data_IF_145455291392
#
_entry.id   IF_145455291392
#
_cell.length_a   1.000
_cell.length_b   1.000
_cell.length_c   1.000
_cell.angle_alpha   90.00
_cell.angle_beta   90.00
_cell.angle_gamma   90.00
#
_symmetry.space_group_name_H-M   'P 1'
#
loop_
_entity.id
_entity.type
_entity.pdbx_description
1 polymer ?
#
# COMPACT_ATOMS: atom_id res chain seq x y z
N UNK A 1 15.93 -47.13 -35.05
CA UNK A 1 14.63 -46.88 -35.16
C UNK A 1 14.53 -45.83 -33.62
N UNK A 2 14.36 -44.30 -32.98
CA UNK A 2 14.56 -43.84 -32.38
C UNK A 2 13.27 -43.55 -32.13
N UNK A 3 12.44 -43.91 -30.91
CA UNK A 3 10.84 -43.72 -30.76
C UNK A 3 10.88 -42.21 -30.08
N UNK A 4 9.99 -41.24 -30.45
CA UNK A 4 9.92 -40.12 -30.12
C UNK A 4 9.52 -40.36 -28.78
N UNK A 5 9.90 -39.62 -27.60
CA UNK A 5 9.37 -39.87 -26.37
C UNK A 5 7.98 -38.47 -26.28
N UNK A 6 7.05 -39.56 -26.45
CA UNK A 6 5.77 -38.55 -25.71
C UNK A 6 5.86 -37.74 -24.29
N UNK A 7 6.38 -36.24 -24.96
CA UNK A 7 6.32 -35.08 -23.37
C UNK A 7 4.59 -35.32 -23.09
N UNK A 8 4.41 -35.46 -22.31
CA UNK A 8 2.99 -35.55 -21.73
C UNK A 8 2.64 -33.97 -21.68
N UNK A 9 1.81 -33.51 -22.27
CA UNK A 9 1.24 -31.99 -22.45
C UNK A 9 0.74 -31.61 -20.94
N UNK A 10 1.72 -30.88 -20.11
CA UNK A 10 0.98 -30.49 -19.10
C UNK A 10 -0.46 -30.06 -19.16
N UNK A 11 -1.55 -30.52 -18.95
CA UNK A 11 -3.00 -29.90 -18.82
C UNK A 11 -2.81 -29.09 -18.16
N UNK A 12 -2.84 -27.46 -18.53
CA UNK A 12 -3.23 -26.91 -17.62
C UNK A 12 -4.33 -26.78 -16.88
N UNK A 13 -4.40 -27.27 -16.00
CA UNK A 13 -5.52 -27.51 -14.89
C UNK A 13 -6.26 -26.02 -14.96
N UNK A 14 -7.08 -25.53 -15.88
CA UNK A 14 -8.42 -24.51 -15.60
C UNK A 14 -8.88 -23.90 -14.07
N UNK A 15 -8.51 -24.82 -13.06
CA UNK A 15 -9.41 -24.59 -11.85
C UNK A 15 -8.10 -24.34 -10.65
N UNK A 16 -6.83 -24.28 -11.37
CA UNK A 16 -5.51 -24.32 -9.91
C UNK A 16 -5.97 -22.85 -9.46
N UNK A 17 -5.31 -22.96 -8.00
CA UNK A 17 -5.52 -21.46 -7.12
C UNK A 17 -4.60 -20.29 -7.92
N UNK A 18 -4.76 -19.27 -7.64
CA UNK A 18 -4.04 -18.22 -7.99
C UNK A 18 -4.03 -17.22 -6.83
N UNK A 19 -2.54 -16.72 -6.63
CA UNK A 19 -2.27 -15.67 -6.41
C UNK A 19 -2.37 -14.10 -7.10
N UNK A 20 -3.03 -13.41 -6.61
CA UNK A 20 -2.95 -11.57 -6.74
C UNK A 20 -1.72 -11.30 -6.34
N UNK A 21 -1.09 -10.65 -7.27
CA UNK A 21 0.06 -9.85 -7.05
C UNK A 21 -0.18 -8.33 -7.23
N UNK A 22 -0.22 -7.46 -6.48
CA UNK A 22 -0.29 -6.06 -6.80
C UNK A 22 1.30 -5.08 -6.18
N UNK A 23 1.71 -4.56 -7.18
CA UNK A 23 2.78 -3.67 -7.26
C UNK A 23 2.38 -2.08 -7.04
N UNK A 24 2.24 -1.39 -6.10
CA UNK A 24 2.10 -0.30 -4.76
C UNK A 24 3.69 0.75 -5.36
N UNK A 25 3.73 0.82 -7.00
CA UNK A 25 4.78 1.99 -7.19
C UNK A 25 4.74 3.33 -7.39
N UNK A 26 6.02 4.02 -7.09
CA UNK A 26 5.60 5.68 -7.13
C UNK A 26 4.91 6.00 -8.43
N UNK A 27 5.00 5.27 -9.39
CA UNK A 27 4.48 6.30 -10.60
C UNK A 27 3.22 5.51 -11.66
N UNK A 28 3.01 4.14 -10.83
CA UNK A 28 2.08 3.49 -11.59
C UNK A 28 1.78 2.02 -10.72
N UNK A 29 0.48 1.29 -11.06
CA UNK A 29 0.20 0.30 -10.35
C UNK A 29 0.48 -0.64 -10.95
N UNK A 30 0.74 -2.18 -10.58
CA UNK A 30 0.74 -3.46 -11.48
C UNK A 30 0.13 -4.15 -10.58
N UNK A 31 -0.48 -4.96 -11.83
CA UNK A 31 -0.91 -6.29 -11.02
C UNK A 31 -0.53 -7.25 -12.00
N UNK A 32 -0.77 -8.89 -11.06
CA UNK A 32 -0.88 -9.82 -12.12
C UNK A 32 -1.75 -11.41 -11.70
N UNK A 33 -2.14 -11.18 -12.26
CA UNK A 33 -2.72 -12.73 -11.64
C UNK A 33 -2.13 -14.34 -12.04
N UNK A 34 -1.41 -15.04 -10.94
CA UNK A 34 -0.37 -15.76 -10.70
C UNK A 34 -0.65 -17.37 -10.63
N UNK A 35 -0.77 -18.29 -11.59
CA UNK A 35 -1.01 -19.72 -11.78
C UNK A 35 -0.12 -20.03 -10.31
N UNK A 36 -0.72 -20.48 -9.03
CA UNK A 36 0.18 -20.84 -7.80
C UNK A 36 1.15 -22.38 -7.79
N UNK A 37 0.64 -23.08 -8.97
CA UNK A 37 1.34 -24.38 -9.05
C UNK A 37 2.54 -24.27 -10.09
N UNK A 38 2.38 -23.53 -11.13
CA UNK A 38 3.26 -23.59 -12.11
C UNK A 38 4.36 -21.73 -12.29
N UNK A 39 3.94 -20.91 -10.89
CA UNK A 39 4.32 -19.27 -10.75
C UNK A 39 4.34 -18.71 -12.26
N UNK A 40 3.18 -18.95 -13.09
CA UNK A 40 3.26 -18.27 -14.25
C UNK A 40 1.77 -16.87 -14.54
N UNK A 41 2.51 -15.70 -14.91
CA UNK A 41 1.23 -14.52 -15.09
C UNK A 41 0.10 -15.62 -16.04
N UNK A 42 -0.80 -15.71 -15.48
CA UNK A 42 -2.32 -15.66 -15.96
C UNK A 42 -2.77 -14.68 -17.10
N UNK A 43 -2.72 -13.22 -16.43
CA UNK A 43 -3.06 -12.01 -16.59
C UNK A 43 -2.56 -10.65 -15.80
N UNK A 44 -2.18 -9.42 -16.52
CA UNK A 44 -1.53 -8.52 -15.82
C UNK A 44 -2.28 -7.59 -16.29
N UNK A 45 -2.18 -6.46 -15.54
CA UNK A 45 -2.75 -4.92 -15.77
C UNK A 45 -1.95 -3.92 -14.99
N UNK A 46 -1.68 -3.41 -16.05
CA UNK A 46 -0.76 -1.80 -15.46
C UNK A 46 -1.51 -0.30 -15.58
N UNK A 47 -1.44 0.37 -14.66
CA UNK A 47 -1.95 2.02 -14.73
C UNK A 47 -0.95 3.02 -14.28
N UNK A 48 -0.79 3.99 -14.93
CA UNK A 48 0.04 5.52 -14.50
C UNK A 48 -0.91 5.59 -13.31
N UNK A 49 -0.22 6.47 -11.85
CA UNK A 49 -1.20 6.93 -10.48
C UNK A 49 -1.48 8.35 -11.42
N UNK A 50 -0.46 9.25 -11.72
CA UNK A 50 -0.82 10.64 -11.47
C UNK A 50 -1.08 11.32 -10.20
N UNK A 51 -0.63 10.34 -9.04
CA UNK A 51 -0.94 10.74 -7.89
C UNK A 51 -0.10 11.82 -7.17
N UNK A 52 1.18 12.20 -7.77
CA UNK A 52 1.92 13.66 -7.29
C UNK A 52 1.22 14.75 -7.40
N UNK A 53 1.24 15.63 -5.94
CA UNK A 53 0.39 16.34 -5.41
C UNK A 53 1.12 16.97 -4.87
N UNK A 54 1.03 18.61 -4.75
CA UNK A 54 1.76 19.76 -4.21
C UNK A 54 1.95 19.93 -2.82
N UNK A 55 3.71 20.16 -2.22
CA UNK A 55 3.33 19.94 -1.07
C UNK A 55 3.21 21.60 -0.24
N UNK A 56 2.75 21.22 1.06
CA UNK A 56 2.50 22.75 1.84
C UNK A 56 4.03 22.94 1.85
N UNK A 57 4.99 22.32 2.33
CA UNK A 57 6.38 23.36 2.30
C UNK A 57 7.26 23.33 1.28
N UNK A 58 6.44 23.54 0.08
CA UNK A 58 6.99 23.69 -1.11
C UNK A 58 8.32 22.78 -1.47
N UNK A 59 9.36 23.33 -2.46
CA UNK A 59 10.27 22.06 -3.65
C UNK A 59 10.62 20.60 -2.30
N UNK A 60 10.75 21.13 -1.34
CA UNK A 60 11.13 19.97 -0.59
C UNK A 60 10.33 19.44 -0.14
N UNK A 61 9.05 19.35 -0.60
CA UNK A 61 8.15 18.14 0.07
C UNK A 61 7.91 17.67 -1.31
N UNK A 62 7.74 16.18 -1.35
CA UNK A 62 7.61 15.05 -2.25
C UNK A 62 6.12 14.31 -1.70
N UNK A 63 5.00 14.47 -2.77
CA UNK A 63 3.79 13.96 -1.71
C UNK A 63 2.63 13.59 -2.76
N UNK A 64 2.27 12.18 -2.55
CA UNK A 64 1.03 11.32 -3.57
C UNK A 64 -0.22 11.62 -2.94
N UNK A 65 -1.22 11.60 -3.60
CA UNK A 65 -2.77 11.38 -3.13
C UNK A 65 -2.76 9.90 -3.04
N UNK A 66 -3.19 9.38 -1.59
CA UNK A 66 -3.91 8.08 -1.53
C UNK A 66 -4.70 7.77 -2.41
N UNK A 67 -5.33 8.46 -1.91
CA UNK A 67 -7.25 8.24 -2.93
C UNK A 67 -7.11 7.69 -4.48
N UNK A 68 -6.18 8.93 -5.41
CA UNK A 68 -5.84 8.66 -6.71
C UNK A 68 -4.86 6.93 -6.66
N UNK A 69 -3.95 6.80 -5.89
CA UNK A 69 -3.47 5.67 -5.76
C UNK A 69 -4.45 4.68 -6.00
N UNK A 70 -5.22 4.31 -4.34
CA UNK A 70 -6.42 3.27 -4.60
C UNK A 70 -7.50 3.18 -5.65
N UNK A 71 -7.55 4.14 -6.21
CA UNK A 71 -8.78 4.55 -7.32
C UNK A 71 -8.02 3.80 -8.52
N UNK A 72 -6.95 4.29 -8.72
CA UNK A 72 -6.01 3.76 -10.12
C UNK A 72 -5.85 2.13 -9.81
N UNK A 73 -5.68 1.39 -8.57
CA UNK A 73 -6.02 0.00 -7.84
C UNK A 73 -6.84 -0.46 -8.51
N UNK A 74 -8.01 0.17 -8.19
CA UNK A 74 -9.50 -0.85 -8.20
C UNK A 74 -9.82 -0.40 -9.53
N UNK A 75 -8.89 0.67 -10.61
CA UNK A 75 -9.59 0.47 -12.00
C UNK A 75 -8.70 -0.63 -12.64
N UNK A 76 -7.75 -1.19 -12.28
CA UNK A 76 -6.43 -2.12 -12.60
C UNK A 76 -7.50 -3.16 -12.16
N UNK A 77 -8.13 -3.41 -10.87
CA UNK A 77 -8.73 -5.00 -10.63
C UNK A 77 -9.85 -5.16 -11.64
N UNK A 78 -10.76 -3.67 -12.39
CA UNK A 78 -11.73 -4.14 -13.04
C UNK A 78 -11.32 -4.74 -14.24
N UNK A 79 -10.28 -4.85 -14.71
CA UNK A 79 -10.19 -5.53 -15.80
C UNK A 79 -10.37 -7.29 -15.59
N UNK A 80 -9.98 -7.60 -14.57
CA UNK A 80 -10.03 -8.96 -14.26
C UNK A 80 -11.23 -9.60 -14.18
N UNK A 81 -11.58 -11.03 -14.82
CA UNK A 81 -12.26 -11.30 -15.06
C UNK A 81 -12.50 -12.02 -13.82
N UNK A 82 -14.32 -12.38 -13.18
CA UNK A 82 -14.67 -11.91 -11.59
C UNK A 82 -14.37 -13.89 -11.17
N UNK A 83 -13.98 -14.74 -12.57
CA UNK A 83 -14.27 -16.03 -12.28
C UNK A 83 -12.57 -16.04 -11.79
N UNK A 84 -11.97 -16.02 -12.45
CA UNK A 84 -10.54 -15.65 -12.18
C UNK A 84 -10.34 -15.39 -10.78
N UNK A 85 -10.90 -14.17 -10.48
CA UNK A 85 -11.08 -13.57 -8.99
C UNK A 85 -11.25 -14.44 -7.89
N UNK A 86 -12.45 -15.31 -8.21
CA UNK A 86 -13.08 -16.31 -7.52
C UNK A 86 -12.12 -17.06 -6.72
N UNK A 87 -10.79 -17.61 -7.60
CA UNK A 87 -9.65 -18.40 -7.47
C UNK A 87 -8.47 -17.85 -6.39
N UNK A 88 -8.34 -16.74 -6.26
CA UNK A 88 -7.09 -15.88 -5.89
C UNK A 88 -7.76 -16.61 -4.45
N UNK A 89 -6.22 -17.04 -3.65
CA UNK A 89 -6.21 -17.51 -2.83
C UNK A 89 -5.49 -16.75 -1.66
N UNK A 90 -4.66 -15.73 -2.51
CA UNK A 90 -3.34 -15.35 -1.73
C UNK A 90 -3.03 -13.63 -2.51
N UNK A 91 -2.79 -12.59 -1.83
CA UNK A 91 -2.45 -11.86 -2.17
C UNK A 91 -1.08 -11.00 -1.65
N UNK A 92 -0.39 -11.00 -2.42
CA UNK A 92 1.11 -10.61 -2.47
C UNK A 92 1.40 -9.09 -3.02
N UNK A 93 1.61 -8.28 -1.80
CA UNK A 93 1.76 -6.76 -2.11
C UNK A 93 2.87 -6.32 -1.99
N UNK A 94 3.12 -5.67 -2.60
CA UNK A 94 4.97 -4.94 -3.27
C UNK A 94 4.77 -3.33 -3.39
N UNK A 95 5.71 -2.74 -3.55
CA UNK A 95 5.45 -1.20 -3.80
C UNK A 95 6.72 -0.19 -3.62
N UNK A 96 5.90 1.06 -3.50
CA UNK A 96 7.14 2.21 -3.06
C UNK A 96 7.43 2.09 -1.94
N UNK A 97 8.99 1.69 -0.70
CA UNK A 97 9.64 2.17 0.29
C UNK A 97 9.71 3.27 0.90
N UNK A 98 9.90 3.25 2.19
CA UNK A 98 10.17 4.56 2.99
C UNK A 98 9.22 5.23 2.88
N UNK A 99 8.27 5.64 1.87
CA UNK A 99 7.00 7.16 2.20
C UNK A 99 6.20 6.48 3.97
N UNK A 100 5.54 7.43 4.12
CA UNK A 100 4.94 8.12 5.28
C UNK A 100 3.63 8.03 4.83
N UNK A 101 2.39 7.26 5.96
CA UNK A 101 1.27 8.19 5.59
C UNK A 101 0.71 7.81 6.99
N UNK A 102 -0.28 8.46 7.06
CA UNK A 102 -1.02 9.41 8.31
C UNK A 102 -2.35 8.76 8.36
N UNK A 103 -2.87 7.92 9.25
CA UNK A 103 -4.85 7.76 9.07
C UNK A 103 -5.07 7.47 10.42
N UNK A 104 -6.38 7.81 10.60
CA UNK A 104 -7.01 7.42 12.13
C UNK A 104 -7.52 5.46 11.62
N UNK A 105 -7.13 4.73 13.35
CA UNK A 105 -7.45 3.18 12.88
C UNK A 105 -9.00 3.18 12.67
N UNK A 106 -10.08 3.64 13.27
CA UNK A 106 -11.48 3.92 12.52
C UNK A 106 -11.48 4.01 11.35
N UNK A 107 -10.89 3.96 10.31
CA UNK A 107 -10.76 4.26 8.64
C UNK A 107 -10.32 2.99 8.63
N UNK A 108 -9.58 2.04 8.74
CA UNK A 108 -9.53 0.76 8.56
C UNK A 108 -9.93 0.06 9.36
N UNK A 109 -10.61 -0.04 10.61
CA UNK A 109 -10.52 -1.16 11.09
C UNK A 109 -12.53 -0.93 10.65
N UNK A 110 -13.44 -0.43 10.17
CA UNK A 110 -14.67 -0.74 9.30
C UNK A 110 -14.61 -1.84 8.89
N UNK A 111 -15.39 -2.99 10.00
CA UNK A 111 -15.98 -4.08 8.65
C UNK A 111 -16.36 -4.28 7.59
N UNK A 112 -17.59 -3.00 7.18
CA UNK A 112 -17.69 -3.46 6.31
C UNK A 112 -17.15 -2.91 4.74
N UNK A 113 -16.16 -3.56 3.97
CA UNK A 113 -15.64 -3.72 2.95
C UNK A 113 -17.08 -4.05 1.74
N UNK A 114 -18.23 -3.28 2.57
CA UNK A 114 -19.45 -3.60 0.96
C UNK A 114 -18.59 -2.04 0.23
N UNK A 115 -17.70 -1.94 -0.05
CA UNK A 115 -17.04 -0.82 -0.47
C UNK A 115 -16.34 -0.90 -1.77
N UNK A 116 -15.89 -2.45 -1.43
CA UNK A 116 -15.38 -3.00 -3.02
C UNK A 116 -15.98 -4.21 -3.63
N UNK A 117 -17.32 -4.63 -3.09
CA UNK A 117 -17.59 -5.95 -3.70
C UNK A 117 -19.56 -5.04 -3.75
N UNK A 118 -19.70 -4.90 -4.66
CA UNK A 118 -21.17 -4.48 -5.71
C UNK A 118 -22.12 -4.18 -4.52
N UNK A 119 -22.90 -3.59 -4.59
CA UNK A 119 -24.52 -4.25 -4.17
C UNK A 119 -25.33 -5.16 -4.62
N UNK A 120 -25.93 -5.82 -3.57
CA UNK A 120 -26.91 -7.42 -4.26
C UNK A 120 -28.37 -6.27 -3.65
N UNK A 121 -29.06 -5.63 -4.89
CA UNK A 121 -30.32 -5.20 -4.43
C UNK A 121 -31.29 -6.12 -3.53
N UNK A 122 -31.27 -5.96 -2.57
CA UNK A 122 -32.38 -6.65 -1.51
C UNK A 122 -33.77 -5.98 -1.16
N UNK A 123 -33.95 -5.60 -2.08
CA UNK A 123 -35.69 -4.76 -1.79
C UNK A 123 -36.16 -3.84 -3.03
N UNK A 124 -37.15 -4.23 -3.59
CA UNK A 124 -37.78 -4.01 -4.72
C UNK A 124 -38.08 -2.58 -4.84
N UNK A 125 -37.87 -1.30 -4.44
CA UNK A 125 -37.97 0.01 -4.51
C UNK A 125 -36.82 0.88 -5.42
N UNK A 126 -37.42 1.87 -6.59
CA UNK A 126 -36.70 2.22 -7.42
C UNK A 126 -35.59 2.94 -7.27
N UNK A 127 -34.32 2.31 -7.48
CA UNK A 127 -32.85 2.95 -7.01
C UNK A 127 -33.06 4.11 -7.75
N UNK A 128 -32.75 5.54 -7.11
CA UNK A 128 -32.25 6.55 -7.92
C UNK A 128 -31.00 6.31 -8.46
N UNK A 129 -30.33 6.82 -9.67
CA UNK A 129 -29.07 6.64 -9.49
C UNK A 129 -28.09 7.20 -8.63
N UNK A 130 -27.66 6.09 -7.78
CA UNK A 130 -26.50 6.19 -6.39
C UNK A 130 -24.97 6.26 -8.02
N UNK A 131 -25.03 7.01 -7.36
CA UNK A 131 -23.44 7.28 -8.15
C UNK A 131 -22.32 6.50 -7.53
N UNK A 132 -22.02 5.76 -8.43
CA UNK A 132 -20.93 4.37 -7.71
C UNK A 132 -19.46 4.69 -7.77
N UNK A 133 -19.37 5.90 -6.66
CA UNK A 133 -18.05 6.39 -6.28
C UNK A 133 -18.19 5.98 -5.27
N UNK A 134 -16.78 5.14 -5.17
CA UNK A 134 -16.67 4.43 -3.80
C UNK A 134 -16.18 5.39 -2.75
N UNK A 135 -17.31 5.79 -1.88
CA UNK A 135 -17.01 7.17 -0.71
C UNK A 135 -16.08 6.54 0.30
N UNK A 136 -14.95 6.15 -0.40
CA UNK A 136 -13.60 5.79 0.85
C UNK A 136 -13.65 7.00 1.32
N UNK A 137 -14.11 7.76 2.63
CA UNK A 137 -14.01 9.09 3.72
C UNK A 137 -12.09 8.85 3.52
N UNK A 138 -11.93 9.27 2.86
CA UNK A 138 -10.34 9.22 2.89
C UNK A 138 -10.10 11.17 3.59
N UNK A 139 -10.52 11.50 3.76
CA UNK A 139 -10.57 12.86 4.45
C UNK A 139 -10.05 12.82 6.03
N UNK A 140 -9.62 11.91 5.95
CA UNK A 140 -9.06 10.90 7.45
C UNK A 140 -7.49 10.60 7.78
N UNK A 141 -6.94 10.74 6.27
CA UNK A 141 -6.05 10.41 5.61
C UNK A 141 -4.77 11.74 5.41
N UNK A 142 -3.44 11.57 5.52
CA UNK A 142 -2.70 12.17 5.50
C UNK A 142 -2.45 11.96 3.82
N UNK A 143 -1.74 12.96 2.88
CA UNK A 143 -0.98 12.38 1.52
C UNK A 143 0.09 11.59 2.30
N UNK A 144 0.26 10.36 1.04
CA UNK A 144 1.71 9.89 1.63
C UNK A 144 3.09 10.74 0.84
N UNK A 145 3.86 11.07 1.97
CA UNK A 145 5.13 11.73 2.15
C UNK A 145 6.33 10.43 1.45
N UNK A 146 6.70 10.59 0.04
CA UNK A 146 7.62 9.59 -0.26
C UNK A 146 8.66 9.76 -0.18
N UNK A 147 9.58 8.67 -0.61
CA UNK A 147 10.95 8.47 -0.26
C UNK A 147 11.86 9.70 -0.86
N UNK A 148 11.14 10.49 -1.73
CA UNK A 148 11.92 11.62 -2.38
C UNK A 148 11.69 12.59 -1.85
N UNK A 149 11.23 12.88 -0.65
CA UNK A 149 11.01 13.95 0.42
C UNK A 149 12.28 14.65 0.83
N UNK A 150 12.57 15.71 1.01
CA UNK A 150 13.80 16.85 1.60
C UNK A 150 13.10 17.42 2.91
N UNK A 151 12.41 17.39 3.24
CA UNK A 151 11.43 18.16 4.17
C UNK A 151 12.60 18.46 5.25
N UNK A 152 13.25 17.03 5.79
CA UNK A 152 14.47 17.12 6.65
C UNK A 152 16.03 17.35 6.01
N UNK A 153 16.42 18.51 6.59
CA UNK A 153 17.61 18.86 6.25
C UNK A 153 18.80 18.35 7.41
N UNK A 154 20.02 18.43 6.71
CA UNK A 154 20.96 18.12 7.40
C UNK A 154 21.10 18.49 8.45
N UNK A 155 20.54 19.92 9.20
CA UNK A 155 20.55 20.22 10.05
C UNK A 155 20.06 19.57 11.56
N UNK A 156 18.59 19.39 10.50
CA UNK A 156 17.46 18.74 11.12
C UNK A 156 17.81 17.35 11.99
N UNK A 157 18.25 16.31 10.48
CA UNK A 157 19.14 14.85 10.64
C UNK A 157 19.68 15.09 12.34
N UNK A 158 21.10 15.56 12.05
CA UNK A 158 21.89 15.71 12.84
C UNK A 158 21.51 16.28 14.29
N UNK A 159 20.01 16.92 14.57
CA UNK A 159 19.61 17.05 15.96
C UNK A 159 19.06 15.93 16.67
N UNK A 160 18.64 14.89 15.49
CA UNK A 160 17.83 13.67 16.24
C UNK A 160 18.76 12.72 16.91
N UNK A 161 18.22 11.82 17.76
CA UNK A 161 18.70 11.50 18.57
C UNK A 161 19.65 10.01 17.31
N UNK A 162 20.93 9.72 17.79
CA UNK A 162 21.55 8.38 16.77
C UNK A 162 20.38 6.88 17.26
N UNK A 163 20.53 6.84 15.82
CA UNK A 163 19.21 5.73 15.78
C UNK A 163 20.23 4.44 16.19
N UNK A 164 20.03 3.47 16.90
CA UNK A 164 20.24 2.10 16.44
C UNK A 164 19.56 1.43 15.55
N UNK A 165 19.92 1.59 14.10
CA UNK A 165 20.07 0.82 13.01
C UNK A 165 21.42 0.63 11.98
N UNK A 166 21.37 -0.34 11.08
CA UNK A 166 22.19 -0.61 10.38
C UNK A 166 22.35 0.07 9.15
N UNK A 167 21.35 1.12 8.91
CA UNK A 167 20.89 2.21 7.93
C UNK A 167 21.66 3.53 8.93
N UNK A 168 22.23 4.29 7.90
CA UNK A 168 22.32 5.98 7.85
C UNK A 168 21.26 6.92 8.24
N UNK A 169 21.14 7.52 9.17
CA UNK A 169 19.53 8.27 9.24
C UNK A 169 19.63 9.06 7.55
N UNK A 170 18.15 9.23 7.14
CA UNK A 170 18.88 10.05 5.51
C UNK A 170 17.18 10.89 5.34
N UNK A 171 16.46 11.76 4.89
CA UNK A 171 15.42 12.47 5.05
C UNK A 171 14.38 11.51 4.47
N UNK A 172 14.51 11.14 3.65
CA UNK A 172 13.21 10.31 2.75
C UNK A 172 13.41 8.92 3.85
N UNK A 173 13.19 8.91 5.18
CA UNK A 173 13.09 7.70 5.90
C UNK A 173 11.81 8.22 6.86
N UNK A 174 10.84 7.38 7.20
CA UNK A 174 9.86 7.55 7.42
C UNK A 174 10.07 8.37 8.92
N UNK A 175 10.58 7.59 9.86
CA UNK A 175 10.79 8.24 11.29
C UNK A 175 11.69 9.69 11.13
N UNK A 176 12.28 10.12 10.51
CA UNK A 176 12.78 11.40 10.25
C UNK A 176 11.61 12.23 10.35
N UNK A 177 11.08 11.97 8.78
CA UNK A 177 9.60 12.58 8.62
C UNK A 177 8.58 12.61 9.83
N UNK A 178 8.40 12.01 10.37
CA UNK A 178 7.50 11.96 11.86
C UNK A 178 8.31 12.21 12.69
N UNK A 179 9.01 12.48 13.06
CA UNK A 179 10.20 13.75 13.80
C UNK A 179 10.33 15.31 13.39
N UNK A 180 10.37 15.48 12.37
CA UNK A 180 10.28 16.35 11.76
C UNK A 180 8.65 17.35 12.35
N UNK A 181 7.65 16.42 11.58
CA UNK A 181 6.16 16.58 11.43
C UNK A 181 5.72 16.63 13.28
N UNK A 182 6.59 16.15 14.03
CA UNK A 182 6.51 16.82 15.45
C UNK A 182 6.58 17.85 16.15
N UNK A 183 7.66 18.33 15.69
CA UNK A 183 8.12 19.66 15.52
C UNK A 183 7.59 20.28 15.34
N UNK A 184 7.36 20.06 13.51
CA UNK A 184 6.66 21.44 12.61
C UNK A 184 5.27 21.64 12.31
N UNK A 185 4.76 20.30 12.82
CA UNK A 185 3.37 20.28 12.26
C UNK A 185 2.36 19.53 13.67
N UNK A 186 3.30 19.42 14.63
CA UNK A 186 2.47 18.77 16.10
C UNK A 186 0.58 18.74 15.95
N UNK A 187 0.15 19.66 15.46
CA UNK A 187 -1.57 19.59 15.22
C UNK A 187 -1.99 18.60 14.16
N UNK A 188 -1.25 19.08 13.11
CA UNK A 188 -1.21 18.44 12.38
C UNK A 188 -1.35 16.57 12.41
N UNK A 189 -0.42 16.14 13.39
CA UNK A 189 -0.21 14.87 14.00
C UNK A 189 -0.92 14.00 14.51
N UNK A 190 -1.32 15.10 15.27
CA UNK A 190 -1.92 14.68 16.64
C UNK A 190 -3.65 14.21 15.95
N UNK A 191 -4.14 14.53 14.70
CA UNK A 191 -5.70 13.76 13.92
C UNK A 191 -5.35 12.32 13.90
N UNK A 192 -4.31 11.96 13.78
CA UNK A 192 -3.62 10.56 13.38
C UNK A 192 -3.36 9.21 14.73
N UNK A 193 -3.26 7.99 14.72
CA UNK A 193 -3.15 7.41 15.89
C UNK A 193 -2.50 5.91 14.89
N UNK A 194 -2.13 6.12 13.68
CA UNK A 194 -1.70 4.78 13.03
C UNK A 194 -0.73 5.94 11.61
N UNK A 195 0.64 5.09 11.76
CA UNK A 195 1.87 5.15 10.58
C UNK A 195 1.76 4.21 9.50
N UNK A 196 2.04 4.74 8.44
CA UNK A 196 2.80 3.23 8.04
C UNK A 196 3.02 3.68 5.92
N UNK A 197 3.85 2.87 5.20
CA UNK A 197 3.47 3.22 3.80
C UNK A 197 2.09 2.84 3.01
N UNK A 198 1.89 3.00 1.83
CA UNK A 198 0.72 3.10 1.41
C UNK A 198 0.17 1.14 1.60
N UNK A 199 1.30 0.61 1.51
CA UNK A 199 0.80 -0.59 1.31
C UNK A 199 0.30 -1.54 2.73
N UNK A 200 1.38 -1.35 3.88
CA UNK A 200 0.82 -0.61 4.89
C UNK A 200 -0.81 -0.67 5.12
N UNK A 201 -0.93 0.50 4.86
CA UNK A 201 -2.26 1.16 4.64
C UNK A 201 -3.52 0.34 3.84
N UNK A 202 -2.58 -0.02 2.79
CA UNK A 202 -3.91 -1.04 1.82
C UNK A 202 -4.23 -2.38 2.70
N UNK A 203 -3.28 -3.26 3.25
CA UNK A 203 -3.15 -4.41 4.37
C UNK A 203 -4.10 -3.74 5.38
N UNK A 204 -3.97 -2.87 5.99
CA UNK A 204 -5.26 -2.54 7.19
C UNK A 204 -6.31 -2.48 6.60
N UNK A 205 -6.66 -1.33 5.42
CA UNK A 205 -7.96 -1.42 5.10
C UNK A 205 -8.53 -3.14 3.94
N UNK A 206 -7.98 -4.09 3.48
CA UNK A 206 -8.20 -5.44 3.22
C UNK A 206 -8.53 -6.21 4.45
N UNK A 207 -7.63 -6.19 5.66
CA UNK A 207 -7.90 -7.22 6.68
C UNK A 207 -8.81 -6.68 8.18
N UNK A 208 -9.04 -4.91 7.77
CA UNK A 208 -10.24 -4.51 9.02
C UNK A 208 -9.16 -4.21 10.24
N UNK A 209 -7.83 -3.84 10.06
CA UNK A 209 -6.73 -4.09 11.36
C UNK A 209 -7.13 -2.31 12.06
N UNK A 210 -7.01 -2.64 13.19
CA UNK A 210 -7.26 -1.17 14.37
C UNK A 210 -5.51 -1.19 14.32
N UNK A 211 -4.80 -1.80 14.23
CA UNK A 211 -3.35 -1.13 13.93
C UNK A 211 -2.52 -2.27 12.94
N UNK A 212 -1.68 -1.18 12.42
CA UNK A 212 -0.93 -1.26 11.28
C UNK A 212 0.14 -2.73 11.62
N UNK A 213 0.02 -3.62 10.67
CA UNK A 213 1.66 -4.42 10.71
C UNK A 213 2.12 -4.34 9.67
N UNK A 214 3.71 -3.95 9.83
CA UNK A 214 4.46 -3.53 8.58
C UNK A 214 5.87 -4.63 8.76
N UNK A 215 5.88 -4.99 7.89
CA UNK A 215 6.84 -6.05 7.59
C UNK A 215 8.56 -5.24 8.37
N UNK A 216 9.58 -6.17 8.56
CA UNK A 216 10.57 -5.77 9.38
C UNK A 216 11.25 -5.03 7.61
N UNK A 217 11.32 -5.30 6.50
CA UNK A 217 11.77 -4.68 5.74
C UNK A 217 11.64 -3.35 5.30
N UNK A 218 10.55 -2.69 5.26
CA UNK A 218 9.34 -1.71 5.77
C UNK A 218 9.81 -0.68 6.57
N UNK A 219 9.92 -1.71 7.62
CA UNK A 219 10.34 -0.87 8.68
C UNK A 219 11.99 -0.58 9.33
N UNK A 220 12.79 -1.52 8.45
CA UNK A 220 14.23 -0.84 8.07
C UNK A 220 14.44 0.44 7.65
N UNK A 221 13.20 0.69 6.61
CA UNK A 221 13.22 2.10 5.81
C UNK A 221 12.94 3.22 6.42
N UNK A 222 12.47 2.86 7.90
CA UNK A 222 12.37 3.91 8.12
C UNK A 222 13.25 4.97 9.09
N UNK A 223 14.72 4.15 9.59
CA UNK A 223 15.52 4.58 9.63
C UNK A 223 16.01 4.70 11.35
N UNK A 224 14.52 4.09 12.17
CA UNK A 224 14.49 3.69 13.80
C UNK A 224 14.31 2.06 14.17
N UNK A 225 14.61 1.09 12.88
CA UNK A 225 14.41 -0.45 13.03
C UNK A 225 15.51 -0.57 13.58
N UNK A 226 15.54 -1.43 14.31
CA UNK A 226 16.77 -2.77 14.83
C UNK A 226 16.40 -3.82 13.93
N UNK A 227 17.51 -3.90 12.52
CA UNK A 227 16.81 -5.43 11.88
C UNK A 227 17.96 -6.57 12.02
N UNK A 228 18.84 -6.58 13.38
CA UNK A 228 19.64 -7.61 13.84
C UNK A 228 18.22 -8.37 15.20
N UNK A 229 17.83 -7.28 15.70
CA UNK A 229 16.81 -7.59 16.90
C UNK A 229 15.31 -7.62 16.48
N UNK A 230 15.03 -6.91 15.34
CA UNK A 230 13.76 -6.72 14.67
C UNK A 230 12.88 -5.75 15.47
N UNK A 231 13.03 -4.85 15.88
CA UNK A 231 12.29 -4.16 17.41
C UNK A 231 12.73 -2.68 16.32
N UNK A 232 11.59 -1.69 16.74
CA UNK A 232 12.23 -0.61 16.67
C UNK A 232 13.18 0.32 17.94
N UNK A 233 13.57 1.08 18.00
CA UNK A 233 14.43 1.80 19.18
C UNK A 233 13.49 2.54 19.71
N UNK A 234 13.35 2.19 21.18
CA UNK A 234 12.59 2.49 22.30
C UNK A 234 13.08 3.95 23.01
N UNK A 235 14.46 3.42 23.75
CA UNK A 235 15.24 3.90 24.45
C UNK A 235 15.51 5.01 23.41
N UNK A 236 15.43 6.49 23.14
CA UNK A 236 15.71 7.98 22.55
C UNK A 236 15.59 8.68 23.86
#
# INVERSE_FOLDING_TARGET
MITPGHNPAVTRDLTSPLVLSIDLGTTSIKIALVDSETHKPLKTAAQVTNADTESDIGPDGCEQNPSQILQVLHKCLSVFDRELLARVVCLAITGQMHGVMLWRSEETAKKEVDSFANPTPSSSEPVSPVSSSVHLAMEETSNLITWRDQRCNTKFLRSLPPPDSHLRLATGHGCATLFWMSKERASLLKKFDCAGTIMDYLVSLLCGLDKPIMTPQTAASWGYFNTENKSWNTSM
#
